data_IF_213567140594
#
_entry.id   IF_213567140594
#
_cell.length_a   1.000
_cell.length_b   1.000
_cell.length_c   1.000
_cell.angle_alpha   90.00
_cell.angle_beta   90.00
_cell.angle_gamma   90.00
#
_symmetry.space_group_name_H-M   'P 1'
#
loop_
_entity.id
_entity.type
_entity.pdbx_description
1 polymer ?
#
# COMPACT_ATOMS: atom_id res chain seq x y z
N UNK A 1 2.84 4.58 -7.36
CA UNK A 1 3.47 4.22 -8.09
C UNK A 1 2.32 2.81 -8.66
N UNK A 2 2.93 1.99 -9.40
CA UNK A 2 1.59 1.82 -10.21
C UNK A 2 2.13 0.30 -10.77
N UNK A 3 1.70 -0.97 -10.05
CA UNK A 3 2.28 -1.84 -10.13
C UNK A 3 0.91 -2.82 -10.90
N UNK A 4 1.38 -4.06 -11.43
CA UNK A 4 0.38 -5.15 -12.51
C UNK A 4 0.15 -6.00 -11.61
N UNK A 5 -0.01 -6.01 -10.68
CA UNK A 5 -0.73 -7.67 -9.67
C UNK A 5 0.01 -7.09 -8.40
N UNK A 6 -1.42 -7.20 -7.74
CA UNK A 6 -1.11 -7.25 -6.39
C UNK A 6 -0.88 -7.70 -5.00
N UNK A 7 -0.04 -9.01 -5.70
CA UNK A 7 1.09 -9.94 -5.47
C UNK A 7 2.61 -9.13 -4.96
N UNK A 8 2.49 -8.96 -5.89
CA UNK A 8 4.18 -8.03 -6.38
C UNK A 8 4.19 -6.64 -5.74
N UNK A 9 3.05 -5.91 -5.70
CA UNK A 9 2.45 -4.45 -4.70
C UNK A 9 3.10 -4.65 -3.36
N UNK A 10 2.34 -6.05 -3.19
CA UNK A 10 2.13 -6.07 -1.53
C UNK A 10 3.90 -6.28 -0.96
N UNK A 11 4.78 -7.11 -2.31
CA UNK A 11 5.76 -7.82 -1.67
C UNK A 11 6.46 -6.45 -1.72
N UNK A 12 6.73 -5.37 -2.61
CA UNK A 12 7.27 -3.99 -2.55
C UNK A 12 7.19 -3.30 -1.35
N UNK A 13 5.70 -3.44 -1.32
CA UNK A 13 5.16 -2.54 0.01
C UNK A 13 6.02 -3.00 1.09
N UNK A 14 5.72 -4.28 1.39
CA UNK A 14 6.70 -4.86 2.60
C UNK A 14 7.80 -4.62 2.84
N UNK A 15 8.45 -4.86 1.50
CA UNK A 15 10.21 -5.00 1.33
C UNK A 15 10.55 -3.11 1.78
N UNK A 16 9.47 -2.17 1.14
CA UNK A 16 10.12 -0.81 1.62
C UNK A 16 9.90 -0.66 3.16
N UNK A 17 8.48 -0.58 3.83
CA UNK A 17 8.42 -1.12 5.17
C UNK A 17 10.03 -1.41 5.92
N UNK A 18 10.08 -2.66 5.76
CA UNK A 18 11.52 -3.38 5.90
C UNK A 18 12.75 -2.74 6.07
N UNK A 19 12.97 -2.23 4.71
CA UNK A 19 14.21 -1.61 4.29
C UNK A 19 14.26 -0.15 5.21
N UNK A 20 12.95 0.30 5.23
CA UNK A 20 12.92 1.52 6.12
C UNK A 20 13.74 1.55 7.11
N UNK A 21 13.08 0.31 8.34
CA UNK A 21 13.17 0.15 9.35
C UNK A 21 14.52 0.13 9.90
N UNK A 22 15.24 -0.34 8.87
CA UNK A 22 16.49 -1.10 9.38
C UNK A 22 17.59 0.16 8.26
N UNK A 23 16.99 1.64 8.47
CA UNK A 23 17.85 2.76 8.14
C UNK A 23 18.61 3.25 9.58
N UNK A 24 19.77 3.34 9.37
CA UNK A 24 20.76 4.01 10.45
C UNK A 24 20.23 5.77 10.20
N UNK A 25 19.31 5.90 11.15
CA UNK A 25 18.43 7.23 10.94
C UNK A 25 19.11 8.47 11.26
N UNK A 26 19.55 8.08 12.66
CA UNK A 26 20.68 8.86 13.33
C UNK A 26 22.05 9.10 12.55
N UNK A 27 22.31 8.22 12.22
CA UNK A 27 23.92 8.56 10.92
C UNK A 27 23.52 9.04 10.00
N UNK A 28 21.88 9.78 9.20
CA UNK A 28 22.08 10.20 8.28
C UNK A 28 21.70 11.87 8.95
N UNK A 29 21.32 11.87 10.01
CA UNK A 29 20.94 12.85 9.88
C UNK A 29 19.49 13.61 10.57
N UNK A 30 19.04 11.89 10.22
CA UNK A 30 17.09 12.30 10.49
C UNK A 30 17.09 11.75 11.64
N UNK A 31 15.41 12.19 12.07
CA UNK A 31 15.17 12.06 13.34
C UNK A 31 14.68 10.96 13.28
N UNK A 32 14.54 10.08 14.46
CA UNK A 32 14.83 8.56 15.10
C UNK A 32 13.31 8.53 15.03
N UNK A 33 12.42 9.37 14.81
CA UNK A 33 10.95 8.87 15.02
C UNK A 33 10.37 8.74 13.95
N UNK A 34 10.93 9.68 12.75
CA UNK A 34 10.81 9.17 11.04
C UNK A 34 9.88 7.63 11.06
N UNK A 35 8.81 7.84 10.54
CA UNK A 35 7.96 6.88 9.97
C UNK A 35 7.75 6.92 8.62
N UNK A 36 7.60 5.18 7.93
CA UNK A 36 7.24 5.27 6.51
C UNK A 36 5.65 5.05 6.19
N UNK A 37 4.88 6.00 5.65
CA UNK A 37 3.64 5.27 5.46
C UNK A 37 3.01 4.92 4.14
N UNK A 38 2.70 3.73 4.09
CA UNK A 38 1.82 3.30 2.81
C UNK A 38 0.63 2.58 2.69
N UNK A 39 0.31 3.52 1.62
CA UNK A 39 -1.09 2.76 1.44
C UNK A 39 -1.52 2.31 -0.10
N UNK A 40 -2.18 0.95 -0.23
CA UNK A 40 -2.26 0.06 -1.70
C UNK A 40 -3.92 0.14 -1.76
N UNK A 41 -4.03 0.43 -2.75
CA UNK A 41 -5.36 -0.11 -3.67
C UNK A 41 -5.27 -0.81 -5.09
N UNK A 42 -6.33 -1.35 -5.48
CA UNK A 42 -6.33 -2.48 -6.41
C UNK A 42 -7.43 -1.93 -7.15
N UNK A 43 -7.41 -1.40 -8.68
CA UNK A 43 -8.49 -1.50 -9.39
C UNK A 43 -7.74 -1.19 -10.51
N UNK A 44 -8.94 -0.95 -11.86
CA UNK A 44 -7.91 -0.29 -13.19
C UNK A 44 -7.82 0.96 -13.32
N UNK A 45 -6.68 1.29 -13.84
CA UNK A 45 -5.97 2.35 -14.42
C UNK A 45 -5.85 2.52 -16.13
N UNK A 46 -5.91 3.69 -16.14
CA UNK A 46 -6.18 3.70 -17.58
C UNK A 46 -4.38 4.74 -18.28
N UNK A 47 -3.45 3.73 -19.31
CA UNK A 47 -2.11 4.33 -19.12
C UNK A 47 -2.44 5.22 -20.51
N UNK A 48 -2.20 6.56 -20.31
CA UNK A 48 -2.14 7.70 -21.01
C UNK A 48 -0.99 8.29 -21.58
N UNK A 49 -0.14 9.13 -22.68
CA UNK A 49 0.39 9.72 -22.76
C UNK A 49 0.67 10.81 -22.58
N UNK A 50 1.35 11.78 -21.21
CA UNK A 50 1.19 12.90 -20.83
C UNK A 50 2.11 13.75 -21.69
N UNK A 51 1.54 14.50 -22.69
CA UNK A 51 2.09 15.52 -23.71
C UNK A 51 3.30 16.52 -23.19
N UNK A 52 2.93 16.93 -21.82
CA UNK A 52 3.83 17.85 -21.13
C UNK A 52 4.63 17.12 -20.48
N UNK A 53 4.65 16.11 -19.56
CA UNK A 53 5.85 15.44 -19.25
C UNK A 53 6.27 14.75 -20.30
N UNK A 54 5.99 14.45 -21.29
CA UNK A 54 6.74 13.48 -22.40
C UNK A 54 6.65 12.12 -21.44
N UNK A 55 5.96 11.96 -20.78
CA UNK A 55 5.91 9.89 -20.74
C UNK A 55 4.67 9.59 -20.83
N UNK A 56 4.31 7.99 -19.92
CA UNK A 56 3.03 7.05 -19.83
C UNK A 56 2.76 8.05 -18.11
N UNK A 57 1.23 7.95 -18.60
CA UNK A 57 0.69 7.91 -17.16
C UNK A 57 -0.52 7.30 -16.49
N UNK A 58 -0.57 7.13 -15.71
CA UNK A 58 -2.25 6.18 -15.36
C UNK A 58 -2.92 7.03 -14.66
N UNK A 59 -3.79 7.38 -15.46
CA UNK A 59 -5.08 7.99 -14.67
C UNK A 59 -6.44 7.13 -14.43
N UNK A 60 -7.71 7.61 -13.95
CA UNK A 60 -8.49 6.90 -12.86
C UNK A 60 -9.23 7.11 -11.70
N UNK A 61 -9.97 7.34 -11.29
CA UNK A 61 -10.37 7.12 -10.19
C UNK A 61 -9.74 5.90 -8.88
N UNK A 62 -8.98 5.45 -9.12
CA UNK A 62 -8.90 4.14 -8.51
C UNK A 62 -7.36 5.26 -8.06
N UNK A 63 -6.32 6.06 -8.81
CA UNK A 63 -4.98 6.52 -8.97
C UNK A 63 -5.55 7.51 -7.84
N UNK A 64 -6.13 7.92 -8.22
CA UNK A 64 -7.07 9.11 -6.90
C UNK A 64 -7.47 8.83 -5.64
N UNK A 65 -8.15 7.51 -5.60
CA UNK A 65 -8.58 6.80 -4.40
C UNK A 65 -7.09 6.80 -3.62
N UNK A 66 -6.18 6.05 -4.42
CA UNK A 66 -4.74 5.65 -3.78
C UNK A 66 -4.30 6.82 -3.36
N UNK A 67 -4.56 7.90 -3.67
CA UNK A 67 -3.49 9.12 -2.99
C UNK A 67 -4.25 9.21 -1.65
N UNK A 68 -5.77 9.44 -1.46
CA UNK A 68 -6.40 9.96 -0.01
C UNK A 68 -6.43 8.79 0.54
N UNK A 69 -5.25 7.47 0.90
CA UNK A 69 -5.07 6.47 1.94
C UNK A 69 -4.23 6.65 2.62
N UNK A 70 -2.65 6.89 2.17
CA UNK A 70 -1.34 7.33 2.57
C UNK A 70 -1.91 8.67 3.92
N UNK A 71 -2.47 9.54 3.18
CA UNK A 71 -2.66 10.11 4.67
C UNK A 71 -3.04 10.21 6.11
N UNK A 72 -3.98 8.97 5.88
CA UNK A 72 -4.92 8.13 6.92
C UNK A 72 -4.20 7.34 7.81
N UNK A 73 -3.17 6.51 6.86
CA UNK A 73 -1.94 5.77 7.05
C UNK A 73 -0.94 5.68 8.52
N UNK A 74 -0.91 5.17 9.57
CA UNK A 74 -0.25 5.26 10.64
C UNK A 74 1.03 4.76 10.26
N UNK A 75 2.11 5.31 10.40
CA UNK A 75 3.75 5.25 10.20
C UNK A 75 4.02 3.65 10.56
N UNK A 76 4.64 3.23 9.60
CA UNK A 76 5.42 1.75 10.11
C UNK A 76 4.30 0.61 9.77
N UNK A 77 3.04 1.18 9.28
CA UNK A 77 1.88 0.50 8.76
C UNK A 77 2.06 0.56 7.22
N UNK A 78 1.23 -0.68 6.45
CA UNK A 78 1.13 -0.85 5.29
C UNK A 78 -0.65 -1.09 5.19
N UNK A 79 -1.38 -0.18 4.70
CA UNK A 79 -3.03 0.06 4.79
C UNK A 79 -3.08 -0.50 3.48
N UNK A 80 -4.21 -1.26 3.12
CA UNK A 80 -4.69 -1.46 1.76
C UNK A 80 -5.93 -1.92 2.08
N UNK A 81 -6.85 -1.13 0.39
CA UNK A 81 -8.29 -1.04 0.94
C UNK A 81 -9.19 -2.27 0.74
N UNK A 82 -10.30 -3.00 0.70
CA UNK A 82 -10.67 -4.01 0.34
C UNK A 82 -10.15 -4.35 -0.67
N UNK A 83 -10.65 -4.10 -1.98
CA UNK A 83 -10.43 -4.43 -3.42
C UNK A 83 -8.76 -4.97 -3.23
N UNK A 84 -7.86 -4.41 -2.56
CA UNK A 84 -6.29 -5.12 -2.81
C UNK A 84 -6.36 -6.24 -1.88
N UNK A 85 -7.06 -6.08 -0.85
CA UNK A 85 -7.18 -7.32 0.62
C UNK A 85 -7.97 -8.59 -0.36
N UNK A 86 -9.05 -8.51 -1.26
CA UNK A 86 -9.54 -9.35 -1.95
C UNK A 86 -8.58 -9.50 -3.30
N UNK A 87 -7.66 -8.76 -3.52
CA UNK A 87 -7.05 -9.26 -4.77
C UNK A 87 -5.57 -10.55 -3.92
N UNK A 88 -5.54 -10.40 -2.80
CA UNK A 88 -4.70 -10.78 -2.79
C UNK A 88 -5.22 -12.41 -2.13
N UNK A 89 -6.57 -12.57 -1.75
CA UNK A 89 -6.89 -13.37 -1.20
C UNK A 89 -7.49 -14.70 -2.33
N UNK A 90 -7.45 -14.34 -4.08
CA UNK A 90 -7.41 -15.46 -4.75
C UNK A 90 -6.88 -16.62 -5.04
N UNK A 91 -5.17 -16.63 -4.55
CA UNK A 91 -4.27 -17.44 -4.56
C UNK A 91 -5.05 -18.22 -3.96
N UNK A 92 -4.94 -20.02 -4.23
CA UNK A 92 -5.27 -20.72 -3.09
C UNK A 92 -4.52 -20.86 -1.82
N UNK A 93 -2.93 -20.92 -1.85
CA UNK A 93 -2.54 -20.22 -0.84
C UNK A 93 -2.01 -19.07 -0.74
N UNK A 94 -2.78 -18.03 -0.09
CA UNK A 94 -2.31 -16.55 0.38
C UNK A 94 -1.08 -16.38 0.82
N UNK A 95 0.10 -15.53 0.21
CA UNK A 95 1.21 -15.36 1.10
C UNK A 95 0.99 -14.43 1.86
N UNK A 96 -0.23 -13.52 2.11
CA UNK A 96 -0.11 -12.57 2.86
C UNK A 96 -1.53 -12.35 3.86
N UNK A 97 -1.10 -11.92 4.98
CA UNK A 97 -2.61 -11.79 6.01
C UNK A 97 -2.82 -10.38 5.64
N UNK A 98 -4.46 -10.05 5.42
CA UNK A 98 -4.70 -8.97 5.77
C UNK A 98 -5.93 -8.64 7.08
N UNK A 99 -5.61 -8.00 7.74
CA UNK A 99 -6.30 -7.65 9.42
C UNK A 99 -7.05 -6.77 9.04
N UNK A 100 -8.20 -6.62 9.50
CA UNK A 100 -9.75 -5.49 9.13
C UNK A 100 -8.93 -4.48 10.38
N UNK A 101 -9.01 -3.44 9.82
CA UNK A 101 -9.11 -2.16 10.68
C UNK A 101 -10.18 -1.27 11.01
N UNK A 102 -11.17 -1.55 10.17
CA UNK A 102 -12.05 -0.86 10.06
C UNK A 102 -12.54 0.33 9.06
N UNK A 103 -13.31 0.70 9.31
CA UNK A 103 -13.67 1.96 8.41
C UNK A 103 -12.97 3.31 8.86
N UNK A 104 -12.23 3.86 7.75
CA UNK A 104 -11.46 4.93 8.06
C UNK A 104 -11.72 5.61 7.18
N UNK A 105 -12.09 7.18 7.76
CA UNK A 105 -12.51 8.38 6.59
C UNK A 105 -11.01 8.41 6.01
N UNK A 106 -11.25 8.95 4.62
CA UNK A 106 -10.34 8.99 3.60
C UNK A 106 -9.72 10.69 3.88
N UNK A 107 -8.73 11.13 3.52
CA UNK A 107 -8.56 12.43 3.87
C UNK A 107 -9.25 13.63 2.65
N UNK A 108 -8.72 14.90 3.08
CA UNK A 108 -10.15 15.22 2.30
C UNK A 108 -11.88 15.04 1.52
N UNK A 109 -12.29 14.54 2.98
CA UNK A 109 -13.72 13.90 2.58
C UNK A 109 -14.07 13.13 1.39
N UNK A 110 -13.13 12.63 0.97
CA UNK A 110 -12.74 11.63 0.05
C UNK A 110 -14.18 10.56 0.56
N UNK A 111 -14.92 10.59 1.52
CA UNK A 111 -15.64 9.38 2.26
C UNK A 111 -14.83 8.81 2.83
N UNK A 112 -15.45 7.60 3.21
CA UNK A 112 -14.86 6.65 4.44
C UNK A 112 -14.50 5.22 3.37
N UNK A 113 -13.21 4.29 4.17
CA UNK A 113 -12.73 2.92 3.21
C UNK A 113 -12.73 2.16 4.00
N UNK A 114 -13.03 0.76 3.98
CA UNK A 114 -13.01 -0.35 4.24
C UNK A 114 -11.14 -0.46 4.84
N UNK A 115 -10.40 -0.34 5.46
CA UNK A 115 -8.63 -0.71 5.48
C UNK A 115 -8.40 -1.61 6.64
N UNK A 116 -7.18 -2.30 5.93
CA UNK A 116 -6.50 -3.33 5.93
C UNK A 116 -5.26 -3.14 6.55
N UNK A 117 -4.61 -3.96 7.35
CA UNK A 117 -3.75 -3.64 7.79
C UNK A 117 -3.01 -5.07 7.05
N UNK A 118 -1.49 -4.93 6.07
CA UNK A 118 -1.08 -6.49 5.52
C UNK A 118 0.16 -6.21 6.23
N UNK A 119 0.20 -7.59 6.06
CA UNK A 119 1.44 -8.47 6.60
C UNK A 119 2.04 -9.62 5.87
N UNK A 120 3.03 -10.51 5.35
CA UNK A 120 3.32 -11.71 5.38
C UNK A 120 2.75 -12.69 6.23
N UNK A 121 2.08 -13.77 5.10
CA UNK A 121 1.86 -14.95 6.31
C UNK A 121 3.17 -15.73 6.99
N UNK A 122 3.03 -16.32 8.10
CA UNK A 122 4.31 -17.18 8.05
C UNK A 122 3.97 -18.35 8.12
N UNK A 123 5.53 -18.95 7.12
CA UNK A 123 5.71 -19.71 6.82
C UNK A 123 5.70 -20.99 7.67
N UNK A 124 6.23 -20.64 8.97
CA UNK A 124 6.25 -21.79 10.00
C UNK A 124 5.25 -22.88 10.12
N UNK A 125 4.83 -22.76 9.77
CA UNK A 125 3.83 -23.20 10.40
C UNK A 125 3.72 -24.53 9.78
N UNK A 126 4.13 -25.02 10.44
CA UNK A 126 3.89 -26.26 9.56
C UNK A 126 3.73 -27.23 10.75
N UNK A 127 3.09 -26.83 11.03
CA UNK A 127 2.79 -27.75 11.86
C UNK A 127 2.54 -28.10 11.59
#
# INVERSE_FOLDING_TARGET
MVVQDAETAADCALELQRSFSELPLADLGLPQTLGLRLGGHFGPVFPLYDPVLNQMAFMGSHVSRTARIEPVTPEGTVYVTDAFAAALAVPRQPRFICNYMGVVPAAKDYGSMRMFALSRRSSTRSE
#
